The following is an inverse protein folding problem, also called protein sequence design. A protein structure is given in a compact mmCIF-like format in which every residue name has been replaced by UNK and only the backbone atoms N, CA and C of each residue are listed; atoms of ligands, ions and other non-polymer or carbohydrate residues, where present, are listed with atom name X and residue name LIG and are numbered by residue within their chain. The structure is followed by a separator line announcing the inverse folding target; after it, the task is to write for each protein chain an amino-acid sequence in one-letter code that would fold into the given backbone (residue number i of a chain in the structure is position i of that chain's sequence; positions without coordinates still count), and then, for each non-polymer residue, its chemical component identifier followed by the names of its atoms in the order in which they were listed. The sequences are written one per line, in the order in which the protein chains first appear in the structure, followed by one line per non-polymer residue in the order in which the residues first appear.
data_IF_934507267090
#
_entry.id   IF_934507267090
#
_cell.length_a   1.000
_cell.length_b   1.000
_cell.length_c   1.000
_cell.angle_alpha   90.00
_cell.angle_beta   90.00
_cell.angle_gamma   90.00
#
_symmetry.space_group_name_H-M   'P 1'
#
loop_
_entity.id
_entity.type
_entity.pdbx_description
1 polymer ?
#
# COMPACT_ATOMS: atom_id res chain seq x y z
N UNK A 1 -23.50 0.83 -42.30
CA UNK A 1 -23.16 -0.78 -41.55
C UNK A 1 -21.72 -0.42 -40.63
N UNK A 2 -20.47 0.27 -41.53
CA UNK A 2 -19.36 0.42 -40.68
C UNK A 2 -19.21 1.35 -39.01
N UNK A 3 -20.28 1.94 -39.06
CA UNK A 3 -20.05 2.90 -37.78
C UNK A 3 -21.01 1.86 -36.81
N UNK A 4 -21.98 1.23 -37.10
CA UNK A 4 -22.58 0.08 -36.11
C UNK A 4 -21.68 -0.58 -35.61
N UNK A 5 -20.94 -1.12 -36.04
CA UNK A 5 -19.97 -1.81 -36.33
C UNK A 5 -18.55 -1.56 -35.20
N UNK A 6 -18.54 -0.28 -35.05
CA UNK A 6 -17.46 0.30 -34.79
C UNK A 6 -18.13 0.43 -33.03
N UNK A 7 -19.42 0.96 -32.92
CA UNK A 7 -20.00 1.27 -31.67
C UNK A 7 -20.36 0.21 -30.73
N UNK A 8 -20.75 -0.85 -31.68
CA UNK A 8 -20.62 -2.52 -31.09
C UNK A 8 -19.69 -2.74 -30.24
N UNK A 9 -18.58 -2.56 -30.90
CA UNK A 9 -17.21 -2.73 -30.32
C UNK A 9 -16.51 -2.07 -29.34
N UNK A 10 -16.89 -0.83 -29.33
CA UNK A 10 -16.53 0.04 -28.59
C UNK A 10 -17.52 -0.28 -27.24
N UNK A 11 -18.55 -0.98 -27.05
CA UNK A 11 -19.93 -1.21 -26.21
C UNK A 11 -18.62 -2.72 -25.70
N UNK A 12 -18.80 -3.72 -26.09
CA UNK A 12 -18.00 -4.50 -25.76
C UNK A 12 -16.49 -4.44 -24.90
N UNK A 13 -15.94 -3.83 -25.30
CA UNK A 13 -14.80 -2.96 -24.80
C UNK A 13 -15.25 -2.51 -23.42
N UNK A 14 -16.42 -1.17 -23.32
CA UNK A 14 -16.69 -0.94 -22.07
C UNK A 14 -17.25 -1.89 -21.16
N UNK A 15 -17.97 -2.84 -21.77
CA UNK A 15 -18.61 -4.02 -20.95
C UNK A 15 -17.70 -4.57 -20.14
N UNK A 16 -16.63 -4.87 -20.92
CA UNK A 16 -15.20 -6.09 -20.14
C UNK A 16 -14.86 -5.11 -19.37
N UNK A 17 -14.48 -3.62 -19.83
CA UNK A 17 -13.56 -2.83 -18.28
C UNK A 17 -14.42 -2.75 -17.54
N UNK A 18 -16.05 -2.47 -17.64
CA UNK A 18 -17.13 -2.01 -16.35
C UNK A 18 -17.14 -3.89 -15.60
N UNK A 19 -16.75 -5.05 -16.15
CA UNK A 19 -16.83 -6.95 -15.66
C UNK A 19 -15.50 -6.55 -15.24
N UNK A 20 -14.34 -6.13 -15.20
CA UNK A 20 -13.04 -6.29 -14.69
C UNK A 20 -12.90 -5.50 -13.48
N UNK A 21 -13.48 -4.14 -13.30
CA UNK A 21 -13.82 -3.36 -12.61
C UNK A 21 -14.56 -3.51 -11.58
N UNK A 22 -15.44 -4.08 -11.45
CA UNK A 22 -16.49 -4.91 -10.67
C UNK A 22 -15.80 -6.37 -10.11
N UNK A 23 -15.49 -7.04 -11.04
CA UNK A 23 -14.97 -8.04 -9.95
C UNK A 23 -13.35 -7.63 -9.28
N UNK A 24 -13.01 -6.50 -9.65
CA UNK A 24 -11.71 -5.99 -8.79
C UNK A 24 -12.08 -5.69 -7.29
N UNK A 25 -13.36 -4.79 -7.52
CA UNK A 25 -13.93 -4.34 -6.64
C UNK A 25 -14.52 -5.45 -5.21
N UNK A 26 -15.22 -6.69 -5.93
CA UNK A 26 -15.45 -7.54 -5.42
C UNK A 26 -14.25 -8.59 -4.39
N UNK A 27 -13.40 -8.15 -5.24
CA UNK A 27 -11.98 -9.09 -4.48
C UNK A 27 -11.45 -8.07 -3.47
N UNK A 28 -11.32 -6.76 -3.68
CA UNK A 28 -11.17 -5.85 -2.46
C UNK A 28 -12.16 -5.64 -1.53
N UNK A 29 -13.43 -6.37 -1.71
CA UNK A 29 -14.82 -6.00 -0.63
C UNK A 29 -14.00 -7.64 0.11
N UNK A 30 -14.44 -8.75 -0.40
CA UNK A 30 -13.62 -10.14 -0.08
C UNK A 30 -12.59 -10.23 1.14
N UNK A 31 -11.52 -9.31 0.40
CA UNK A 31 -9.94 -9.34 1.20
C UNK A 31 -10.38 -8.61 2.24
N UNK A 32 -11.10 -7.66 2.31
CA UNK A 32 -11.47 -6.43 3.50
C UNK A 32 -12.03 -7.24 4.40
N UNK A 33 -13.07 -7.67 4.59
CA UNK A 33 -13.93 -8.74 5.14
C UNK A 33 -13.33 -9.46 5.89
N UNK A 34 -12.38 -10.41 5.21
CA UNK A 34 -11.71 -11.47 5.59
C UNK A 34 -10.71 -11.31 6.58
N UNK A 35 -10.04 -9.44 6.26
CA UNK A 35 -9.16 -8.99 7.25
C UNK A 35 -10.28 -8.77 8.40
N UNK A 36 -10.82 -8.43 8.44
CA UNK A 36 -12.36 -8.13 9.63
C UNK A 36 -12.20 -9.04 10.34
N UNK A 37 -12.80 -10.66 9.75
CA UNK A 37 -12.47 -11.46 10.12
C UNK A 37 -11.13 -12.34 10.76
N UNK A 38 -10.56 -12.24 10.32
CA UNK A 38 -8.89 -12.34 10.99
C UNK A 38 -8.66 -11.73 12.19
N UNK A 39 -9.39 -10.67 12.10
CA UNK A 39 -8.80 -9.62 13.18
C UNK A 39 -9.94 -9.91 14.30
N UNK A 40 -11.04 -10.40 14.05
CA UNK A 40 -11.50 -10.70 15.40
C UNK A 40 -11.54 -11.95 16.01
N UNK A 41 -10.57 -13.27 14.90
CA UNK A 41 -10.27 -14.57 15.38
C UNK A 41 -8.93 -14.53 16.28
N UNK A 42 -7.74 -13.16 16.05
CA UNK A 42 -6.45 -12.99 16.91
C UNK A 42 -6.96 -12.62 18.40
N UNK A 43 -7.61 -12.12 18.69
CA UNK A 43 -8.06 -11.25 20.28
C UNK A 43 -7.96 -12.07 21.36
N UNK A 44 -7.77 -13.25 21.22
CA UNK A 44 -7.69 -14.35 22.01
C UNK A 44 -6.44 -15.10 22.34
N UNK A 45 -5.19 -15.42 21.72
CA UNK A 45 -4.27 -15.96 21.84
C UNK A 45 -3.21 -14.77 21.95
N UNK A 46 -2.24 -14.63 23.30
CA UNK A 46 -1.02 -13.99 23.51
C UNK A 46 -0.17 -15.00 23.90
N UNK A 47 0.51 -15.49 22.82
CA UNK A 47 2.30 -16.30 23.15
C UNK A 47 2.24 -17.08 22.51
N UNK A 48 3.43 -16.72 20.70
CA UNK A 48 3.98 -16.74 20.57
C UNK A 48 5.46 -16.50 20.32
N UNK A 49 5.98 -17.10 19.52
CA UNK A 49 7.68 -16.91 19.01
C UNK A 49 7.41 -16.03 18.11
N UNK A 50 8.61 -15.39 17.72
CA UNK A 50 9.01 -14.33 16.79
C UNK A 50 9.16 -14.70 15.48
N UNK A 51 8.47 -15.05 14.65
CA UNK A 51 8.36 -15.45 13.12
C UNK A 51 6.84 -14.91 12.26
N UNK A 52 5.97 -15.49 13.17
CA UNK A 52 4.54 -15.40 12.63
C UNK A 52 3.70 -14.69 13.41
N UNK A 53 3.80 -13.52 13.85
CA UNK A 53 3.05 -12.73 14.75
C UNK A 53 2.45 -11.71 13.83
N UNK A 54 1.09 -11.99 13.29
CA UNK A 54 -0.05 -11.54 12.64
C UNK A 54 -0.47 -10.44 13.02
N UNK A 55 -0.34 -9.40 11.64
CA UNK A 55 -0.76 -8.15 12.38
C UNK A 55 -1.87 -7.97 11.71
N UNK A 56 -3.57 -7.86 12.48
CA UNK A 56 -4.83 -7.32 11.62
C UNK A 56 -5.28 -5.82 12.54
N UNK A 57 -5.67 -5.37 11.77
CA UNK A 57 -6.38 -3.99 12.08
C UNK A 57 -6.76 -3.32 13.05
N UNK A 58 -7.42 -2.10 13.20
CA UNK A 58 -7.70 -1.52 14.57
C UNK A 58 -6.90 -0.98 15.16
N UNK A 59 -6.02 -0.28 15.27
CA UNK A 59 -4.59 0.45 15.45
C UNK A 59 -3.61 -0.29 15.63
N UNK A 60 -3.48 -1.18 15.16
CA UNK A 60 -2.02 -1.85 15.56
C UNK A 60 -0.92 -1.89 14.25
N UNK A 61 -1.69 -0.75 13.41
CA UNK A 61 -0.10 -0.08 12.88
C UNK A 61 -0.24 0.96 13.35
N UNK A 62 1.40 1.58 13.58
CA UNK A 62 1.86 2.76 14.11
C UNK A 62 2.16 3.78 12.77
N UNK A 63 1.88 5.07 12.77
CA UNK A 63 1.76 6.03 11.34
C UNK A 63 3.41 5.51 10.80
N UNK A 64 3.16 5.56 9.86
CA UNK A 64 4.64 5.19 9.36
C UNK A 64 5.50 6.41 8.53
N UNK A 65 4.49 7.89 8.90
CA UNK A 65 5.13 8.93 8.81
C UNK A 65 4.64 9.95 10.16
N UNK A 66 4.87 9.92 11.10
CA UNK A 66 4.27 10.73 11.93
C UNK A 66 4.92 11.94 12.14
N UNK A 67 5.88 12.26 11.23
CA UNK A 67 6.66 13.65 11.17
C UNK A 67 5.81 14.26 10.00
N UNK A 68 4.98 14.04 8.90
CA UNK A 68 3.99 14.20 7.94
C UNK A 68 3.52 15.89 8.10
N UNK A 69 3.61 16.54 7.01
CA UNK A 69 2.73 17.69 7.37
C UNK A 69 1.33 17.75 7.23
N UNK A 70 1.07 16.93 6.32
CA UNK A 70 -0.29 16.30 5.69
C UNK A 70 -0.71 15.28 5.01
N UNK A 71 -1.49 14.43 5.10
CA UNK A 71 -2.04 13.45 4.00
C UNK A 71 -2.43 14.38 2.69
N UNK A 72 -1.82 13.97 1.89
CA UNK A 72 -2.26 14.67 0.08
C UNK A 72 -2.89 13.88 -0.60
N UNK A 73 -3.16 12.79 -0.32
CA UNK A 73 -4.13 11.89 -0.94
C UNK A 73 -3.75 10.85 -0.53
N UNK A 74 -5.46 10.15 -0.46
CA UNK A 74 -6.00 9.19 -0.09
C UNK A 74 -6.48 7.65 -0.88
N UNK A 75 -6.78 6.61 -0.27
CA UNK A 75 -7.03 5.33 -1.26
C UNK A 75 -8.12 5.43 -1.51
N UNK A 76 -7.96 5.14 -3.13
CA UNK A 76 -9.09 4.87 -3.98
C UNK A 76 -9.52 6.55 -4.63
N UNK A 77 -8.54 7.53 -4.24
CA UNK A 77 -8.91 8.33 -5.07
C UNK A 77 -7.91 8.17 -6.85
N UNK A 78 -9.17 8.57 -7.46
CA UNK A 78 -9.04 8.96 -8.73
C UNK A 78 -8.50 10.21 -9.32
N UNK A 79 -7.19 10.67 -9.32
CA UNK A 79 -6.46 11.96 -10.30
C UNK A 79 -6.91 12.17 -11.51
N UNK A 80 -7.96 13.09 -11.47
CA UNK A 80 -7.87 13.41 -13.22
C UNK A 80 -6.86 14.58 -13.34
N UNK A 81 -6.40 13.88 -14.49
CA UNK A 81 -5.05 14.51 -14.78
C UNK A 81 -3.65 14.58 -15.26
N UNK A 82 -3.27 13.72 -13.88
CA UNK A 82 -2.16 13.10 -13.57
C UNK A 82 -1.45 11.76 -14.47
N UNK A 83 -2.49 11.32 -15.79
CA UNK A 83 -1.85 10.25 -16.14
C UNK A 83 -2.42 8.82 -15.73
N UNK A 84 -3.13 8.91 -14.80
CA UNK A 84 -3.36 7.91 -14.34
C UNK A 84 -4.65 7.51 -13.67
N UNK A 85 -5.87 7.56 -14.63
CA UNK A 85 -7.09 7.14 -14.35
C UNK A 85 -7.34 6.03 -13.19
N UNK A 86 -6.83 5.17 -12.83
CA UNK A 86 -6.82 4.21 -11.70
C UNK A 86 -6.98 4.90 -10.60
N UNK A 87 -7.76 3.88 -9.51
CA UNK A 87 -7.27 4.12 -8.29
C UNK A 87 -6.73 4.43 -7.21
N UNK A 88 -6.30 5.22 -6.43
CA UNK A 88 -5.27 5.24 -5.64
C UNK A 88 -5.20 4.21 -4.85
N UNK A 89 -3.84 3.59 -4.30
CA UNK A 89 -3.35 1.99 -4.15
C UNK A 89 -3.07 2.10 -2.77
N UNK A 90 -2.91 3.71 -1.95
CA UNK A 90 -2.64 3.85 -0.89
C UNK A 90 -2.81 5.07 -0.09
N UNK A 91 -1.89 4.98 0.51
CA UNK A 91 -1.88 6.85 1.34
C UNK A 91 -0.78 7.49 0.70
N UNK A 92 -0.78 8.83 0.74
CA UNK A 92 0.43 9.83 0.38
C UNK A 92 0.43 10.96 1.76
N UNK A 93 1.45 10.63 2.35
CA UNK A 93 2.11 11.63 3.73
C UNK A 93 2.87 12.57 2.97
N UNK A 94 2.51 13.79 2.69
CA UNK A 94 3.45 15.02 1.91
C UNK A 94 4.24 15.49 3.38
N UNK A 95 5.76 15.49 3.08
CA UNK A 95 6.61 15.46 4.41
C UNK A 95 7.59 16.37 3.73
N UNK A 96 8.29 17.15 4.57
CA UNK A 96 10.30 17.43 4.09
C UNK A 96 11.11 15.85 3.76
N UNK A 97 12.14 16.63 2.77
CA UNK A 97 13.04 15.84 2.25
C UNK A 97 13.54 15.17 3.46
N UNK A 98 14.06 13.81 4.04
CA UNK A 98 14.61 13.32 5.04
C UNK A 98 13.97 12.52 6.38
N UNK A 99 12.35 13.37 6.02
CA UNK A 99 11.48 12.95 7.41
C UNK A 99 11.47 11.43 7.27
N UNK A 100 11.60 11.01 8.69
CA UNK A 100 11.92 9.40 9.06
C UNK A 100 10.53 8.79 8.58
N UNK A 101 10.99 7.86 7.81
CA UNK A 101 9.20 6.69 7.74
C UNK A 101 9.81 5.65 8.25
N UNK A 102 8.57 4.93 9.56
CA UNK A 102 8.96 3.84 10.36
C UNK A 102 7.66 2.86 9.64
N UNK A 103 8.78 1.73 10.10
CA UNK A 103 8.20 0.38 9.62
C UNK A 103 6.94 0.20 10.54
N UNK A 104 5.31 0.07 9.95
CA UNK A 104 4.49 0.35 10.72
C UNK A 104 4.05 -0.81 11.69
N UNK A 105 4.29 -2.06 11.30
CA UNK A 105 4.81 -3.15 12.28
C UNK A 105 5.90 -3.96 11.55
N UNK A 106 5.69 -4.89 12.64
CA UNK A 106 7.63 -5.81 12.55
C UNK A 106 7.14 -6.61 11.42
N UNK A 107 8.40 -7.35 11.07
CA UNK A 107 7.85 -7.69 9.66
C UNK A 107 9.38 -7.81 9.29
N UNK A 108 9.05 -9.23 7.72
CA UNK A 108 10.45 -9.48 7.31
C UNK A 108 10.45 -8.13 6.09
N UNK A 109 11.44 -7.61 5.68
CA UNK A 109 11.69 -6.91 4.29
C UNK A 109 11.68 -7.69 3.65
N UNK A 110 11.21 -7.80 2.00
CA UNK A 110 11.14 -8.54 0.95
C UNK A 110 12.01 -7.74 -0.54
N UNK A 111 11.98 -6.50 -0.08
CA UNK A 111 12.39 -5.66 -1.21
C UNK A 111 13.00 -4.92 -0.67
N UNK A 112 14.13 -3.90 -0.73
CA UNK A 112 14.75 -2.76 -0.17
C UNK A 112 15.80 -2.61 -1.45
N UNK A 113 15.47 -1.38 -2.06
CA UNK A 113 16.13 -1.06 -3.36
C UNK A 113 15.73 0.29 -4.31
N UNK A 114 15.73 0.29 -5.61
CA UNK A 114 15.20 1.10 -6.55
C UNK A 114 14.31 0.75 -7.75
N UNK A 115 13.42 0.72 -7.83
CA UNK A 115 12.27 0.84 -9.42
C UNK A 115 12.14 2.24 -9.85
N UNK A 116 11.77 2.52 -11.28
CA UNK A 116 11.55 3.50 -11.98
C UNK A 116 10.45 3.54 -11.44
N UNK A 117 9.75 3.29 -10.91
CA UNK A 117 8.30 3.79 -10.56
C UNK A 117 8.08 4.19 -9.35
N UNK A 118 8.34 3.29 -7.94
CA UNK A 118 8.16 3.58 -6.71
C UNK A 118 9.58 4.14 -6.41
N UNK A 119 10.79 4.78 -7.34
CA UNK A 119 11.83 5.03 -6.64
C UNK A 119 12.68 4.16 -5.81
N UNK A 120 13.10 4.36 -4.70
CA UNK A 120 14.27 4.20 -3.36
C UNK A 120 13.01 3.53 -2.33
N UNK A 121 12.78 2.49 -2.17
CA UNK A 121 11.60 1.98 -1.75
C UNK A 121 12.04 0.77 -0.90
N UNK A 122 11.22 0.45 0.25
CA UNK A 122 10.85 -0.55 0.60
C UNK A 122 9.23 -1.35 0.97
N UNK A 123 9.58 -2.85 0.60
CA UNK A 123 8.48 -3.53 0.92
C UNK A 123 8.77 -4.59 2.43
N UNK A 124 7.60 -4.91 3.36
CA UNK A 124 7.65 -5.27 4.03
C UNK A 124 6.39 -6.72 4.08
N UNK A 125 6.13 -7.96 4.61
CA UNK A 125 5.79 -8.87 4.78
C UNK A 125 5.76 -9.33 6.12
N UNK A 126 4.42 -8.65 6.86
CA UNK A 126 3.99 -9.18 8.07
C UNK A 126 3.14 -10.04 8.48
N UNK A 127 3.10 -11.32 7.58
CA UNK A 127 2.92 -12.61 7.82
C UNK A 127 1.20 -12.66 7.42
N UNK A 128 0.78 -13.76 6.89
CA UNK A 128 -0.83 -13.92 6.70
C UNK A 128 -1.57 -13.29 5.22
N UNK A 129 -0.22 -12.41 5.15
CA UNK A 129 -0.63 -12.00 3.46
C UNK A 129 -0.56 -10.57 3.43
N UNK A 130 -0.38 -10.39 4.67
CA UNK A 130 -0.30 -8.69 4.71
C UNK A 130 1.10 -7.85 4.58
N UNK A 131 1.17 -7.07 3.46
CA UNK A 131 2.29 -5.99 3.13
C UNK A 131 2.06 -4.90 3.17
N UNK A 132 3.44 -3.83 3.50
CA UNK A 132 3.26 -2.83 3.44
C UNK A 132 4.37 -2.06 2.64
N UNK A 133 3.99 -1.18 1.89
CA UNK A 133 4.96 -0.54 0.68
C UNK A 133 5.29 1.17 1.06
N UNK A 134 6.40 1.55 1.17
CA UNK A 134 6.81 2.91 1.33
C UNK A 134 7.85 2.44 0.37
N UNK A 135 6.91 4.24 -0.67
CA UNK A 135 7.81 4.34 -1.46
C UNK A 135 8.32 5.73 -2.01
N UNK A 136 9.04 6.12 -2.83
CA UNK A 136 9.61 7.65 -2.88
C UNK A 136 10.45 8.02 -1.91
N UNK A 137 11.50 7.48 -1.38
CA UNK A 137 12.02 7.45 -0.39
C UNK A 137 13.80 8.61 -0.93
N UNK A 138 14.12 9.04 -0.47
CA UNK A 138 15.08 10.21 -0.58
C UNK A 138 16.63 9.67 -1.10
N UNK A 139 16.48 8.22 -0.73
CA UNK A 139 17.63 7.68 -0.90
C UNK A 139 17.40 5.93 -0.63
N UNK A 140 18.78 5.49 -0.54
CA UNK A 140 18.75 3.91 -0.34
C UNK A 140 18.02 4.26 1.27
N UNK A 141 17.08 3.07 1.47
CA UNK A 141 16.36 2.34 2.80
C UNK A 141 17.78 2.18 3.49
N UNK A 142 17.51 2.07 4.54
CA UNK A 142 18.19 2.25 5.63
C UNK A 142 17.92 0.74 6.48
N UNK A 143 17.82 -0.38 5.76
CA UNK A 143 17.08 -1.52 5.79
C UNK A 143 17.56 -2.42 4.39
N UNK A 144 17.59 -3.75 4.74
CA UNK A 144 18.04 -4.50 3.47
C UNK A 144 17.35 -5.96 3.24
N UNK A 145 17.36 -6.10 2.37
CA UNK A 145 16.42 -7.56 1.53
C UNK A 145 16.62 -8.67 2.48
N UNK A 146 16.00 -9.19 3.39
CA UNK A 146 15.84 -10.13 4.21
C UNK A 146 16.15 -10.24 5.45
N UNK A 147 15.90 -8.64 5.49
CA UNK A 147 16.44 -8.17 7.38
C UNK A 147 14.77 -8.43 7.87
N UNK A 148 14.73 -8.81 9.15
CA UNK A 148 13.46 -8.67 9.76
C UNK A 148 13.68 -7.50 10.63
N UNK A 149 12.41 -6.26 10.42
CA UNK A 149 12.41 -5.02 11.29
C UNK A 149 10.80 -5.04 12.44
N UNK A 150 11.93 -4.16 13.38
CA UNK A 150 10.35 -4.11 14.64
C UNK A 150 9.35 -2.89 14.12
N UNK A 151 8.54 -2.87 14.59
CA UNK A 151 7.39 -1.97 14.85
C UNK A 151 8.48 -0.69 15.18
N UNK A 152 8.07 0.05 14.10
CA UNK A 152 8.28 1.83 14.97
C UNK A 152 10.16 1.67 14.45
N UNK A 153 10.18 0.94 13.89
CA UNK A 153 12.03 1.13 13.28
C UNK A 153 11.99 2.06 12.01
N UNK A 154 12.63 2.84 12.51
CA UNK A 154 13.52 3.76 11.14
C UNK A 154 13.57 2.60 9.83
N UNK A 155 13.26 2.55 8.49
CA UNK A 155 13.66 2.32 7.59
C UNK A 155 14.19 3.00 6.19
N UNK A 156 13.90 4.60 6.47
CA UNK A 156 14.05 5.24 5.56
C UNK A 156 13.85 6.58 5.43
N UNK A 157 13.98 7.58 5.08
CA UNK A 157 13.33 9.54 4.80
C UNK A 157 12.32 9.81 3.67
N UNK A 158 11.87 10.36 4.01
CA UNK A 158 11.23 10.89 2.91
C UNK A 158 11.59 11.62 1.68
N UNK A 159 11.05 11.25 0.13
CA UNK A 159 12.08 12.48 -0.59
C UNK A 159 10.78 12.26 -2.06
N UNK A 160 11.51 12.11 -3.06
CA UNK A 160 10.56 12.43 -4.40
C UNK A 160 11.06 11.36 -5.41
N UNK A 161 12.10 10.65 -5.26
CA UNK A 161 11.98 9.75 -6.19
C UNK A 161 11.47 8.53 -7.05
N UNK A 162 11.64 7.81 -7.98
CA UNK A 162 10.77 7.19 -8.94
C UNK A 162 9.82 8.26 -9.93
N UNK A 163 8.23 7.88 -9.95
CA UNK A 163 7.21 8.87 -10.75
C UNK A 163 6.43 9.30 -9.07
N UNK A 164 6.96 10.49 -9.05
CA UNK A 164 7.02 11.39 -7.73
C UNK A 164 6.58 12.90 -8.51
N UNK A 165 5.11 13.49 -7.90
CA UNK A 165 5.44 15.05 -8.08
C UNK A 165 5.98 16.00 -7.35
N UNK A 166 6.22 15.32 -5.47
CA UNK A 166 6.92 16.01 -4.71
C UNK A 166 6.95 15.26 -3.67
N UNK A 167 8.14 15.98 -2.63
CA UNK A 167 8.09 15.11 -1.53
C UNK A 167 7.25 14.16 -0.56
N UNK A 168 6.86 13.06 -0.86
CA UNK A 168 5.64 12.72 0.34
C UNK A 168 6.22 10.96 0.49
N UNK A 169 5.66 10.48 1.43
CA UNK A 169 5.86 8.65 1.63
C UNK A 169 4.90 8.51 0.95
N UNK A 170 4.78 7.35 -0.28
CA UNK A 170 3.46 6.92 -0.46
C UNK A 170 3.45 5.19 0.20
N UNK A 171 2.54 5.38 1.06
CA UNK A 171 2.05 3.99 2.02
C UNK A 171 1.29 3.15 1.60
N UNK A 172 0.92 2.13 1.19
CA UNK A 172 0.39 1.14 0.68
C UNK A 172 0.53 -0.51 1.83
N UNK A 173 -0.53 -0.63 1.51
CA UNK A 173 -0.90 -2.04 2.49
C UNK A 173 -1.58 -2.65 1.38
N UNK A 174 -1.44 -4.50 1.43
CA UNK A 174 -2.09 -4.96 0.39
C UNK A 174 -2.09 -6.24 1.54
N UNK A 175 -3.37 -7.24 1.16
CA UNK A 175 -4.10 -8.39 1.90
C UNK A 175 -4.06 -9.49 0.68
N UNK A 176 -2.98 -10.69 0.96
CA UNK A 176 -2.96 -11.18 0.00
C UNK A 176 -2.89 -10.68 -1.88
N UNK A 177 -2.02 -10.16 -2.02
CA UNK A 177 -1.56 -9.30 -2.90
C UNK A 177 -2.67 -8.35 -3.74
N UNK A 178 -3.99 -7.57 -2.87
CA UNK A 178 -4.72 -6.81 -2.72
C UNK A 178 -4.75 -5.34 -2.09
N UNK A 179 -4.05 -4.25 -2.72
CA UNK A 179 -4.36 -3.11 -1.96
C UNK A 179 -5.51 -2.56 -1.48
N UNK A 180 -5.38 -2.97 0.00
CA UNK A 180 -6.42 -2.35 0.72
C UNK A 180 -6.43 -0.83 1.41
N UNK A 181 -7.63 -0.14 2.01
CA UNK A 181 -7.25 1.19 2.58
C UNK A 181 -6.61 0.58 4.15
N UNK A 182 -5.47 1.49 3.82
CA UNK A 182 -4.45 1.77 5.06
C UNK A 182 -5.45 2.47 6.37
N UNK A 183 -6.40 3.23 6.33
CA UNK A 183 -6.88 3.53 7.60
C UNK A 183 -7.87 2.23 8.50
N UNK A 184 -8.03 1.33 7.37
CA UNK A 184 -8.14 -0.08 8.48
C UNK A 184 -7.38 -0.83 9.30
N UNK A 185 -6.02 -0.42 9.20
CA UNK A 185 -4.91 -0.88 10.22
C UNK A 185 -4.31 0.15 10.76
N UNK A 186 -4.52 1.35 10.95
CA UNK A 186 -4.40 2.68 11.62
C UNK A 186 -4.65 2.99 13.04
#
# INVERSE_FOLDING_TARGET
ASEIASIESEMTEVQGLITAAKEAERRRQEAEEAAKQQAQHNNGNSGGTAGDSVVSGNGFFTHPCPGMSYQSSYFGEVREGIGDSRPHKGHDYAAAPGTPIYAAAAGKVTTAGYSNSAGYWVVINHGNGLVTKYMHMWQMPYVSTGQTVEKGQNIGGVGTTGQSTGNHLHFQVELNGVPVNPSNYM
#
